data_IF_917508122008
#
_entry.id   IF_917508122008
#
_cell.length_a   1.000
_cell.length_b   1.000
_cell.length_c   1.000
_cell.angle_alpha   90.00
_cell.angle_beta   90.00
_cell.angle_gamma   90.00
#
_symmetry.space_group_name_H-M   'P 1'
#
loop_
_entity.id
_entity.type
_entity.pdbx_description
1 polymer ?
#
# COMPACT_ATOMS: atom_id res chain seq x y z
N UNK A 1 -18.16 -29.62 -38.04
CA UNK A 1 -18.78 -28.49 -38.27
C UNK A 1 -18.73 -26.98 -36.68
N UNK A 2 -18.28 -28.09 -35.65
CA UNK A 2 -18.04 -26.91 -34.95
C UNK A 2 -17.10 -25.51 -34.62
N UNK A 3 -15.95 -25.64 -35.36
CA UNK A 3 -15.04 -25.30 -35.48
C UNK A 3 -15.49 -23.71 -36.18
N UNK A 4 -15.87 -23.96 -37.48
CA UNK A 4 -16.43 -22.43 -38.44
C UNK A 4 -17.25 -21.90 -37.44
N UNK A 5 -18.13 -22.35 -35.90
CA UNK A 5 -18.30 -21.34 -35.13
C UNK A 5 -17.86 -20.83 -34.32
N UNK A 6 -16.45 -21.55 -33.53
CA UNK A 6 -15.81 -21.10 -32.88
C UNK A 6 -15.02 -19.48 -33.46
N UNK A 7 -14.56 -19.78 -34.77
CA UNK A 7 -13.97 -18.84 -35.32
C UNK A 7 -14.82 -17.40 -35.52
N UNK A 8 -16.16 -17.46 -35.96
CA UNK A 8 -16.91 -16.18 -36.22
C UNK A 8 -17.38 -15.55 -34.80
N UNK A 9 -17.29 -16.34 -33.89
CA UNK A 9 -17.87 -15.94 -32.63
C UNK A 9 -16.18 -15.09 -32.08
N UNK A 10 -15.01 -15.68 -32.37
CA UNK A 10 -13.87 -14.63 -32.09
C UNK A 10 -13.68 -13.78 -33.01
N UNK A 11 -14.58 -13.97 -34.06
CA UNK A 11 -14.52 -12.65 -35.14
C UNK A 11 -15.36 -11.53 -34.44
N UNK A 12 -16.37 -12.17 -33.67
CA UNK A 12 -17.66 -10.46 -33.44
C UNK A 12 -16.87 -9.99 -31.92
N UNK A 13 -16.33 -10.69 -31.36
CA UNK A 13 -15.67 -10.17 -30.25
C UNK A 13 -14.60 -9.12 -30.33
N UNK A 14 -14.11 -9.44 -31.74
CA UNK A 14 -13.08 -8.40 -31.94
C UNK A 14 -13.15 -7.38 -32.83
N UNK A 15 -14.71 -6.82 -32.61
CA UNK A 15 -15.36 -5.73 -33.46
C UNK A 15 -16.01 -5.16 -31.91
N UNK A 16 -16.21 -5.40 -30.98
CA UNK A 16 -16.20 -4.54 -29.60
C UNK A 16 -15.50 -3.66 -29.02
N UNK A 17 -14.69 -2.72 -29.89
CA UNK A 17 -14.25 -1.65 -29.44
C UNK A 17 -14.56 -0.40 -28.77
N UNK A 18 -15.06 -0.90 -27.36
CA UNK A 18 -15.48 0.01 -26.61
C UNK A 18 -15.11 -0.18 -25.18
N UNK A 19 -13.77 0.45 -24.63
CA UNK A 19 -13.26 0.82 -22.93
C UNK A 19 -12.75 -0.53 -22.66
N UNK A 20 -11.88 -0.70 -22.95
CA UNK A 20 -10.90 -2.04 -22.05
C UNK A 20 -9.44 -1.23 -22.13
N UNK A 21 -8.68 0.18 -21.55
CA UNK A 21 -7.75 0.30 -21.13
C UNK A 21 -7.41 0.10 -19.57
N UNK A 22 -8.23 -0.24 -18.99
CA UNK A 22 -8.21 -0.37 -17.26
C UNK A 22 -7.97 -1.78 -17.10
N UNK A 23 -8.40 -2.55 -17.94
CA UNK A 23 -8.52 -4.20 -17.68
C UNK A 23 -7.24 -4.86 -18.78
N UNK A 24 -6.59 -4.27 -19.30
CA UNK A 24 -5.27 -5.38 -19.93
C UNK A 24 -4.52 -5.08 -18.74
N UNK A 25 -4.13 -4.56 -17.85
CA UNK A 25 -3.26 -4.50 -16.20
C UNK A 25 -3.74 -6.09 -15.87
N UNK A 26 -4.84 -6.24 -15.51
CA UNK A 26 -6.15 -7.79 -14.78
C UNK A 26 -5.83 -8.80 -15.37
N UNK A 27 -5.80 -8.58 -17.02
CA UNK A 27 -5.79 -9.54 -18.20
C UNK A 27 -4.85 -10.15 -18.09
N UNK A 28 -3.34 -9.04 -18.11
CA UNK A 28 -2.19 -9.79 -18.11
C UNK A 28 -1.28 -10.58 -17.06
N UNK A 29 -2.29 -9.71 -15.72
CA UNK A 29 -2.04 -10.77 -14.52
C UNK A 29 -2.18 -11.85 -14.84
N UNK A 30 -4.00 -11.94 -15.11
CA UNK A 30 -4.22 -13.40 -14.95
C UNK A 30 -3.79 -14.38 -16.06
N UNK A 31 -3.47 -13.99 -17.41
CA UNK A 31 -2.97 -14.60 -18.35
C UNK A 31 -1.53 -15.58 -17.48
N UNK A 32 -0.93 -14.27 -17.10
CA UNK A 32 0.60 -14.51 -16.06
C UNK A 32 0.28 -16.16 -15.09
N UNK A 33 -0.62 -16.03 -14.43
CA UNK A 33 -0.94 -16.67 -13.67
C UNK A 33 -1.28 -18.60 -14.39
N UNK A 34 -1.66 -18.33 -15.51
CA UNK A 34 -2.12 -19.23 -16.16
C UNK A 34 -0.28 -20.09 -16.91
N UNK A 35 0.34 -18.97 -17.21
CA UNK A 35 1.32 -19.43 -17.52
C UNK A 35 2.46 -20.08 -16.37
N UNK A 36 2.76 -19.37 -15.45
CA UNK A 36 3.40 -20.14 -14.56
C UNK A 36 2.82 -21.60 -14.10
N UNK A 37 1.36 -21.76 -14.26
CA UNK A 37 0.89 -23.01 -14.17
C UNK A 37 1.17 -24.33 -15.19
N UNK A 38 1.59 -24.03 -16.56
CA UNK A 38 2.15 -24.33 -17.50
C UNK A 38 3.12 -24.59 -17.43
N UNK A 39 4.79 -23.90 -16.50
CA UNK A 39 5.77 -24.25 -16.61
C UNK A 39 6.07 -25.61 -15.41
N UNK A 40 4.94 -25.93 -14.79
CA UNK A 40 5.04 -27.30 -13.90
C UNK A 40 4.81 -28.31 -14.42
N UNK A 41 4.05 -28.08 -15.44
CA UNK A 41 3.61 -29.47 -16.48
C UNK A 41 4.85 -30.12 -17.25
N UNK A 42 5.37 -29.49 -18.06
CA UNK A 42 6.71 -29.11 -19.00
C UNK A 42 8.23 -30.06 -18.32
N UNK A 43 8.05 -30.11 -17.20
CA UNK A 43 9.72 -30.55 -16.62
C UNK A 43 9.87 -32.81 -16.49
N UNK A 44 8.78 -32.70 -16.83
CA UNK A 44 8.81 -34.26 -17.27
C UNK A 44 8.78 -35.27 -18.34
N UNK A 45 9.84 -34.34 -19.69
CA UNK A 45 10.12 -35.01 -20.41
C UNK A 45 11.25 -33.93 -21.47
N UNK A 46 12.45 -34.14 -20.94
CA UNK A 46 13.78 -33.99 -21.95
C UNK A 46 15.33 -34.13 -21.69
N UNK A 47 15.71 -34.99 -21.79
CA UNK A 47 16.99 -34.68 -20.90
C UNK A 47 18.16 -34.05 -21.65
N UNK A 48 19.14 -33.75 -20.93
CA UNK A 48 20.58 -33.15 -20.75
C UNK A 48 20.68 -31.84 -22.51
N UNK A 49 20.21 -30.90 -22.58
CA UNK A 49 20.58 -29.55 -23.32
C UNK A 49 20.83 -28.97 -22.27
N UNK A 50 21.95 -27.85 -22.25
CA UNK A 50 21.93 -26.96 -21.08
C UNK A 50 21.37 -25.73 -21.97
N UNK A 51 20.65 -25.63 -20.84
CA UNK A 51 19.25 -24.26 -21.22
C UNK A 51 19.77 -23.52 -19.85
N UNK A 52 20.57 -22.18 -20.47
CA UNK A 52 20.83 -21.07 -20.10
C UNK A 52 19.35 -20.63 -20.14
N UNK A 53 19.04 -20.34 -18.49
CA UNK A 53 17.90 -19.43 -18.41
C UNK A 53 17.90 -18.28 -17.66
N UNK A 54 18.07 -17.70 -19.18
CA UNK A 54 18.58 -16.19 -18.98
C UNK A 54 17.24 -15.61 -18.47
N UNK A 55 17.10 -15.51 -16.82
CA UNK A 55 15.62 -14.75 -15.95
C UNK A 55 16.26 -13.42 -16.36
N UNK A 56 15.86 -12.89 -17.26
CA UNK A 56 15.19 -11.49 -17.14
C UNK A 56 14.72 -11.10 -15.86
N UNK A 57 15.23 -10.56 -15.59
CA UNK A 57 14.51 -9.32 -13.95
C UNK A 57 13.77 -8.48 -14.63
N UNK A 58 12.35 -9.22 -14.73
CA UNK A 58 11.47 -8.41 -14.91
C UNK A 58 11.07 -7.54 -13.73
N UNK A 59 11.42 -6.05 -13.55
CA UNK A 59 11.19 -5.40 -12.72
C UNK A 59 9.71 -5.06 -12.74
N UNK A 60 8.69 -6.09 -12.08
CA UNK A 60 7.50 -5.96 -11.89
C UNK A 60 7.54 -4.37 -11.06
N UNK A 61 6.86 -3.75 -11.53
CA UNK A 61 6.07 -2.55 -11.23
C UNK A 61 4.74 -2.48 -11.11
N UNK A 62 4.51 -1.54 -10.08
CA UNK A 62 2.75 -1.55 -9.92
C UNK A 62 2.51 -0.20 -8.87
N UNK A 63 1.50 0.61 -9.71
CA UNK A 63 1.30 2.11 -9.44
C UNK A 63 0.59 1.92 -8.39
N UNK A 64 0.29 2.54 -7.06
CA UNK A 64 -0.52 2.47 -6.19
C UNK A 64 -1.27 3.51 -6.10
N UNK A 65 -0.63 5.36 -6.75
CA UNK A 65 -1.30 6.60 -6.61
C UNK A 65 -0.10 7.48 -7.07
N UNK A 66 -0.75 7.69 -8.07
CA UNK A 66 0.04 9.02 -8.81
C UNK A 66 -0.43 10.27 -8.36
N UNK A 67 -2.15 10.37 -7.60
CA UNK A 67 -2.20 11.23 -7.57
C UNK A 67 -3.13 12.55 -8.64
N UNK A 68 -2.74 12.23 -9.61
CA UNK A 68 -3.63 12.88 -10.48
C UNK A 68 -4.97 13.18 -10.14
N UNK A 69 -5.60 12.88 -9.26
CA UNK A 69 -7.15 13.69 -9.10
C UNK A 69 -6.88 13.66 -7.61
N UNK A 70 -7.60 14.96 -7.12
CA UNK A 70 -7.92 15.18 -5.66
C UNK A 70 -9.22 14.09 -4.85
N UNK A 71 -9.25 13.13 -5.84
CA UNK A 71 -10.21 11.84 -4.68
C UNK A 71 -9.21 11.26 -3.52
N UNK A 72 -10.00 10.77 -3.13
CA UNK A 72 -9.72 9.84 -1.92
C UNK A 72 -9.04 8.59 -2.18
N UNK A 73 -9.62 8.17 -3.55
CA UNK A 73 -9.58 6.80 -4.17
C UNK A 73 -7.98 6.51 -4.84
N UNK A 74 -7.34 5.83 -4.08
CA UNK A 74 -6.15 5.44 -5.66
C UNK A 74 -6.73 4.68 -6.49
N UNK A 75 -5.17 3.98 -7.00
CA UNK A 75 -5.23 3.68 -8.31
C UNK A 75 -5.39 2.22 -8.90
N UNK A 76 -5.20 1.59 -7.10
CA UNK A 76 -5.99 0.19 -7.44
C UNK A 76 -7.55 0.26 -6.41
N UNK A 77 -8.01 1.40 -6.43
CA UNK A 77 -9.51 1.79 -5.42
C UNK A 77 -9.56 1.97 -4.57
N UNK A 78 -8.26 1.13 -3.57
CA UNK A 78 -8.48 2.12 -2.02
C UNK A 78 -9.02 2.68 -1.53
N UNK A 79 -9.37 3.72 -0.50
CA UNK A 79 -9.35 4.64 -0.05
C UNK A 79 -7.84 5.04 1.24
N UNK A 80 -8.02 6.58 0.33
CA UNK A 80 -6.88 6.94 1.51
C UNK A 80 -7.69 7.97 2.91
N UNK A 81 -7.12 7.17 3.65
CA UNK A 81 -7.55 8.25 5.17
C UNK A 81 -6.50 8.40 6.08
N UNK A 82 -6.91 9.99 6.79
CA UNK A 82 -6.05 9.98 7.99
C UNK A 82 -7.03 9.49 9.55
N UNK A 83 -5.73 9.25 10.09
CA UNK A 83 -5.94 8.78 11.85
C UNK A 83 -5.80 9.17 12.40
N UNK A 84 -5.79 9.49 14.22
CA UNK A 84 -5.55 9.86 15.39
C UNK A 84 -5.37 8.59 16.39
N UNK A 85 -4.99 9.00 17.16
CA UNK A 85 -4.91 8.35 18.92
C UNK A 85 -6.54 8.73 19.22
N UNK A 86 -7.03 9.31 19.31
CA UNK A 86 -8.47 9.67 19.73
C UNK A 86 -9.41 8.39 19.93
N UNK A 87 -9.30 7.55 19.22
CA UNK A 87 -9.65 6.08 19.68
C UNK A 87 -8.98 5.61 20.92
N UNK A 88 -7.55 5.76 21.10
CA UNK A 88 -7.17 5.46 22.63
C UNK A 88 -6.79 6.22 23.55
N UNK A 89 -8.23 7.55 23.48
CA UNK A 89 -8.37 8.88 24.24
C UNK A 89 -7.21 9.41 24.37
N UNK A 90 -6.70 9.44 23.06
CA UNK A 90 -5.27 10.69 22.99
C UNK A 90 -6.00 12.03 22.55
N UNK A 91 -5.12 13.24 22.39
CA UNK A 91 -5.27 14.43 21.96
C UNK A 91 -4.69 15.21 20.61
N UNK A 92 -4.73 14.18 19.98
CA UNK A 92 -4.03 14.71 18.53
C UNK A 92 -4.44 15.05 17.87
N UNK A 93 -4.30 15.96 16.49
CA UNK A 93 -5.13 16.95 16.13
C UNK A 93 -4.20 16.40 14.80
N UNK A 94 -5.14 16.17 13.30
CA UNK A 94 -4.68 15.44 12.31
C UNK A 94 -5.47 16.56 11.03
N UNK A 95 -4.74 16.89 9.93
CA UNK A 95 -5.22 17.83 8.54
C UNK A 95 -5.09 16.68 7.54
N UNK A 96 -6.20 16.25 6.49
CA UNK A 96 -7.61 16.19 7.21
C UNK A 96 -7.50 15.73 7.85
N UNK A 97 -9.54 15.87 8.38
CA UNK A 97 -9.87 15.45 9.96
C UNK A 97 -9.61 13.74 9.73
N UNK A 98 -9.23 13.30 10.81
CA UNK A 98 -9.40 11.97 10.62
C UNK A 98 -10.07 10.94 10.24
N UNK A 99 -10.80 10.29 9.51
CA UNK A 99 -11.80 9.23 9.54
C UNK A 99 -12.80 9.22 11.23
N UNK A 100 -14.37 9.55 10.95
CA UNK A 100 -14.77 9.02 12.33
C UNK A 100 -16.16 7.88 11.66
N UNK A 101 -16.57 7.53 12.29
CA UNK A 101 -17.78 6.05 12.17
C UNK A 101 -18.44 6.49 11.17
N UNK A 102 -18.16 6.08 9.72
CA UNK A 102 -18.88 5.77 8.28
C UNK A 102 -18.70 7.38 7.32
N UNK A 103 -17.61 8.10 7.93
CA UNK A 103 -17.08 9.33 7.12
C UNK A 103 -15.42 9.62 7.49
N UNK A 104 -15.07 9.41 5.79
CA UNK A 104 -14.04 9.68 5.04
C UNK A 104 -13.93 11.47 4.73
N UNK A 105 -13.19 12.02 5.60
CA UNK A 105 -12.74 13.32 5.01
C UNK A 105 -11.79 13.71 4.14
N UNK A 106 -10.69 12.92 4.28
CA UNK A 106 -9.77 13.22 3.22
C UNK A 106 -10.06 13.50 2.02
N UNK A 107 -8.51 14.17 1.62
CA UNK A 107 -8.85 15.33 0.60
C UNK A 107 -7.15 15.17 0.35
N UNK A 108 -6.54 15.04 -1.10
CA UNK A 108 -5.70 15.85 -1.11
C UNK A 108 -5.24 16.82 -2.11
N UNK A 109 -3.79 17.51 -1.45
CA UNK A 109 -3.45 19.18 -1.86
C UNK A 109 -2.97 19.02 -3.05
N UNK A 110 -2.90 20.20 -3.64
CA UNK A 110 -2.35 20.47 -4.50
C UNK A 110 -1.17 22.05 -3.98
N UNK A 111 -0.30 21.70 -4.91
CA UNK A 111 0.20 20.93 -5.92
C UNK A 111 1.09 19.81 -5.82
N UNK A 112 0.85 18.55 -6.01
CA UNK A 112 1.77 17.72 -5.66
C UNK A 112 3.19 17.58 -6.50
N UNK A 113 3.77 16.81 -6.84
CA UNK A 113 5.51 16.83 -6.98
C UNK A 113 5.25 17.67 -8.31
N UNK A 114 6.67 18.17 -8.51
CA UNK A 114 6.92 19.04 -9.91
C UNK A 114 5.74 19.54 -10.19
N UNK A 115 4.70 20.51 -9.48
CA UNK A 115 3.93 21.09 -9.88
C UNK A 115 3.03 20.55 -10.56
N UNK A 116 2.69 19.35 -10.18
CA UNK A 116 1.50 18.81 -10.97
C UNK A 116 0.34 18.11 -9.82
N UNK A 117 -0.63 17.83 -10.72
CA UNK A 117 -2.10 17.23 -9.76
C UNK A 117 -1.73 17.57 -8.64
N UNK A 118 -1.84 17.14 -7.43
CA UNK A 118 -1.56 16.51 -6.06
C UNK A 118 -1.48 15.59 -5.81
N UNK A 119 -1.09 15.63 -4.40
CA UNK A 119 -0.28 14.77 -3.07
C UNK A 119 -1.03 14.62 -1.84
N UNK A 120 -0.71 13.54 -1.37
CA UNK A 120 -1.18 13.12 0.06
C UNK A 120 -0.57 14.02 0.93
N UNK A 121 -1.29 14.94 1.49
CA UNK A 121 -0.81 15.80 2.79
C UNK A 121 -1.08 15.72 4.33
N UNK A 122 -0.58 15.20 5.32
CA UNK A 122 -0.77 15.69 6.20
C UNK A 122 -0.44 16.69 7.16
N UNK A 123 -1.14 17.49 7.75
CA UNK A 123 -0.39 18.16 9.17
C UNK A 123 -1.19 18.57 9.99
N UNK A 124 -0.77 18.44 11.60
CA UNK A 124 -1.11 18.25 12.81
C UNK A 124 0.09 18.48 13.91
N UNK A 125 -0.61 18.49 14.64
CA UNK A 125 0.71 18.11 16.04
C UNK A 125 -0.37 16.75 16.86
N UNK A 126 1.03 16.13 17.55
CA UNK A 126 0.85 14.67 18.53
C UNK A 126 0.19 15.50 19.87
N UNK A 127 0.16 14.72 20.62
CA UNK A 127 -0.58 14.89 22.01
C UNK A 127 0.52 14.42 22.57
N UNK A 128 0.45 14.88 24.14
CA UNK A 128 1.80 15.12 24.93
C UNK A 128 0.94 13.89 26.31
N UNK A 129 0.37 12.66 26.08
CA UNK A 129 -0.95 12.16 26.75
C UNK A 129 -0.01 10.64 27.10
N UNK A 130 0.63 9.93 26.17
CA UNK A 130 0.86 8.63 26.43
C UNK A 130 2.27 8.58 26.17
N UNK A 131 3.05 9.36 25.76
CA UNK A 131 4.60 9.49 25.12
C UNK A 131 4.72 8.81 23.95
N UNK A 132 3.49 8.05 23.27
CA UNK A 132 3.30 7.52 21.57
C UNK A 132 2.26 8.17 21.15
N UNK A 133 1.83 9.14 21.68
CA UNK A 133 0.52 9.85 20.59
C UNK A 133 0.80 9.86 19.33
N UNK A 134 0.22 9.79 18.26
CA UNK A 134 0.20 9.69 16.93
C UNK A 134 -0.99 10.65 16.01
N UNK A 135 -0.56 10.84 15.35
CA UNK A 135 -1.32 11.25 13.44
C UNK A 135 -0.57 10.38 12.47
N UNK A 136 -1.78 10.04 11.21
CA UNK A 136 -1.16 9.71 10.54
C UNK A 136 -2.00 9.45 9.17
N UNK A 137 -1.72 8.74 7.97
CA UNK A 137 -2.27 8.85 6.99
C UNK A 137 -2.25 7.24 6.58
N UNK A 138 -3.07 6.91 5.84
CA UNK A 138 -2.71 5.56 5.50
C UNK A 138 -3.82 5.24 4.04
N UNK A 139 -3.23 4.06 3.33
CA UNK A 139 -4.36 4.07 1.98
C UNK A 139 -4.27 2.39 1.84
N UNK A 140 -5.51 1.84 1.51
CA UNK A 140 -6.24 0.45 1.39
C UNK A 140 -5.46 -0.04 0.06
N UNK A 141 -4.91 -1.71 -0.31
CA UNK A 141 -4.53 -1.47 -1.33
C UNK A 141 -5.50 -2.27 -2.54
N UNK A 142 -7.09 -2.28 -2.03
CA UNK A 142 -8.27 -2.42 -2.93
C UNK A 142 -8.96 -2.17 -2.08
N UNK A 143 -10.73 -2.30 -2.96
CA UNK A 143 -11.67 -1.39 -2.19
C UNK A 143 -11.99 -2.60 -1.46
N UNK A 144 -11.98 -3.88 -1.07
CA UNK A 144 -11.86 -4.72 -0.28
C UNK A 144 -11.28 -4.92 0.69
N UNK A 145 -10.02 -4.08 1.16
CA UNK A 145 -8.61 -4.35 2.04
C UNK A 145 -9.15 -3.74 3.43
N UNK A 146 -10.69 -3.05 3.29
CA UNK A 146 -11.26 -2.19 4.29
C UNK A 146 -12.28 -3.50 4.77
N UNK A 147 -12.73 -2.98 5.46
CA UNK A 147 -14.31 -3.27 6.35
C UNK A 147 -15.30 -3.04 5.37
N UNK A 148 -15.94 -4.44 5.38
CA UNK A 148 -16.36 -5.74 6.15
C UNK A 148 -15.63 -6.30 5.73
N UNK A 149 -14.67 -6.90 4.56
CA UNK A 149 -14.34 -8.00 3.86
C UNK A 149 -12.55 -8.30 4.24
N UNK A 150 -12.09 -7.17 4.65
CA UNK A 150 -10.19 -7.36 5.00
C UNK A 150 -9.61 -8.24 4.14
N UNK A 151 -9.90 -8.00 2.97
CA UNK A 151 -9.20 -9.06 1.89
C UNK A 151 -7.78 -7.88 1.15
N UNK A 152 -6.88 -8.72 1.55
CA UNK A 152 -5.38 -7.63 0.81
C UNK A 152 -5.23 -8.61 -0.23
N UNK A 153 -4.01 -8.14 -0.77
CA UNK A 153 -3.26 -8.06 -2.25
C UNK A 153 -1.74 -9.23 -1.93
N UNK A 154 -1.30 -9.68 -2.93
CA UNK A 154 -0.13 -10.46 -2.47
C UNK A 154 0.93 -9.74 -3.43
N UNK A 155 1.75 -9.13 -2.38
CA UNK A 155 2.84 -8.25 -2.83
C UNK A 155 4.36 -8.77 -2.37
N UNK A 156 4.48 -9.60 -2.36
CA UNK A 156 5.51 -11.52 -2.69
C UNK A 156 6.19 -11.00 -3.50
N UNK A 157 5.70 -10.99 -4.60
CA UNK A 157 6.41 -10.45 -5.47
C UNK A 157 7.60 -9.22 -5.57
N UNK A 158 7.28 -8.24 -4.71
CA UNK A 158 7.78 -7.01 -4.97
C UNK A 158 9.07 -6.68 -4.44
N UNK A 159 10.00 -6.23 -4.92
CA UNK A 159 11.23 -6.09 -3.82
C UNK A 159 11.20 -4.60 -2.64
N UNK A 160 10.20 -3.69 -2.96
CA UNK A 160 9.68 -3.01 -2.12
C UNK A 160 8.75 -2.22 -2.74
N UNK A 161 8.96 -0.55 -1.93
CA UNK A 161 7.75 0.56 -2.36
C UNK A 161 9.40 1.76 -2.64
N UNK A 162 8.55 2.72 -3.44
CA UNK A 162 9.12 4.05 -3.55
C UNK A 162 8.36 5.10 -3.75
N UNK A 163 8.59 6.14 -2.71
CA UNK A 163 7.51 7.34 -3.18
C UNK A 163 8.11 8.39 -3.16
N UNK A 164 7.64 9.79 -3.46
CA UNK A 164 8.17 11.43 -3.36
C UNK A 164 7.57 11.32 -1.89
N UNK A 165 8.73 12.21 -0.89
CA UNK A 165 8.23 12.97 0.27
C UNK A 165 9.06 14.77 0.05
N UNK A 166 7.93 15.54 0.69
CA UNK A 166 8.52 16.52 1.66
C UNK A 166 7.77 16.94 2.94
N UNK A 167 8.19 17.91 3.67
CA UNK A 167 7.82 17.94 4.75
C UNK A 167 8.85 18.82 5.62
N UNK A 168 8.09 19.10 6.84
CA UNK A 168 9.04 19.86 8.00
C UNK A 168 8.39 19.16 9.29
N UNK A 169 8.58 18.09 10.45
CA UNK A 169 9.36 17.58 11.22
C UNK A 169 10.13 18.28 12.23
N UNK A 170 9.13 18.65 13.24
CA UNK A 170 9.67 19.94 14.24
C UNK A 170 10.32 19.04 14.89
N UNK A 171 10.05 17.86 15.52
CA UNK A 171 10.19 16.87 16.57
C UNK A 171 9.61 15.72 16.04
N UNK A 172 9.90 14.67 17.10
CA UNK A 172 9.68 12.83 16.67
C UNK A 172 9.78 12.69 15.30
N UNK A 173 9.14 11.18 15.29
CA UNK A 173 9.52 10.49 14.31
C UNK A 173 8.51 10.27 13.29
N UNK A 174 8.86 9.87 11.98
CA UNK A 174 8.08 9.45 11.16
C UNK A 174 8.00 8.01 10.22
N UNK A 175 7.19 7.26 10.55
CA UNK A 175 7.34 6.09 10.18
C UNK A 175 6.48 5.45 8.64
N UNK A 176 7.09 4.94 8.20
CA UNK A 176 6.58 3.58 6.78
C UNK A 176 5.99 2.80 7.95
N UNK A 177 4.78 2.20 7.91
CA UNK A 177 4.21 1.34 8.02
C UNK A 177 3.15 0.45 7.33
N UNK A 178 3.73 -1.13 7.66
CA UNK A 178 3.06 -2.38 6.66
C UNK A 178 2.55 -3.10 7.56
N UNK A 179 1.23 -2.91 7.88
CA UNK A 179 0.29 -3.88 9.33
C UNK A 179 0.17 -5.66 8.79
N UNK A 180 0.50 -6.47 9.57
CA UNK A 180 -0.45 -7.36 9.83
C UNK A 180 -2.07 -7.67 9.82
N UNK A 181 -2.82 -7.56 9.21
CA UNK A 181 -4.13 -7.89 9.58
C UNK A 181 -5.13 -9.12 9.12
N UNK A 182 -5.82 -9.61 10.04
CA UNK A 182 -6.56 -10.87 9.91
C UNK A 182 -7.95 -10.62 8.61
N UNK A 183 -8.24 -11.43 8.06
CA UNK A 183 -9.46 -11.51 7.00
C UNK A 183 -11.00 -11.15 8.13
N UNK A 184 -11.10 -10.61 8.99
CA UNK A 184 -11.76 -10.32 10.00
C UNK A 184 -11.50 -8.58 10.65
N UNK A 185 -12.59 -8.93 10.98
CA UNK A 185 -13.39 -7.12 11.73
C UNK A 185 -12.49 -7.26 13.16
N UNK A 186 -12.80 -6.42 13.73
CA UNK A 186 -12.47 -6.56 15.26
C UNK A 186 -14.02 -5.57 15.28
N UNK A 187 -14.92 -5.98 15.88
CA UNK A 187 -16.37 -5.45 15.79
C UNK A 187 -16.40 -4.60 17.20
N UNK A 188 -15.19 -3.95 17.72
CA UNK A 188 -15.04 -3.34 18.90
C UNK A 188 -14.42 -1.77 18.14
N UNK A 189 -13.62 -1.59 17.13
CA UNK A 189 -13.09 -0.88 16.39
C UNK A 189 -13.75 -0.44 15.35
N UNK A 190 -14.37 -1.51 14.45
CA UNK A 190 -14.77 -1.47 13.08
C UNK A 190 -13.90 -1.46 11.98
N UNK A 191 -12.56 -1.87 12.43
CA UNK A 191 -11.32 -1.96 11.34
C UNK A 191 -10.95 -3.26 10.83
N UNK A 192 -10.09 -3.68 10.73
CA UNK A 192 -9.57 -4.93 9.99
C UNK A 192 -8.72 -5.40 11.99
N UNK A 193 -8.79 -6.77 12.41
CA UNK A 193 -8.17 -7.22 13.58
C UNK A 193 -6.76 -7.51 13.09
N UNK A 194 -5.70 -6.90 13.98
CA UNK A 194 -4.88 -6.62 13.70
C UNK A 194 -3.87 -7.59 14.59
N UNK A 195 -2.98 -8.06 14.05
CA UNK A 195 -2.31 -10.25 14.35
C UNK A 195 -0.72 -9.83 15.27
N UNK A 196 -0.65 -8.46 15.31
CA UNK A 196 0.88 -8.07 15.75
C UNK A 196 0.89 -7.62 17.03
N UNK A 197 -0.48 -6.70 17.35
CA UNK A 197 -0.18 -6.24 18.73
C UNK A 197 0.19 -4.76 18.39
N UNK A 198 -0.32 -4.62 17.11
CA UNK A 198 0.29 -3.40 16.73
C UNK A 198 1.83 -2.73 16.36
N UNK A 199 1.88 -4.37 16.62
CA UNK A 199 4.12 -4.43 16.72
C UNK A 199 4.17 -4.76 15.01
N UNK A 200 3.82 -4.02 14.01
CA UNK A 200 3.29 -4.09 12.75
C UNK A 200 5.50 -3.81 12.15
N UNK A 201 5.76 -4.12 10.41
CA UNK A 201 7.01 -3.49 10.05
C UNK A 201 6.95 -2.19 9.79
N UNK A 202 7.64 -1.85 10.40
CA UNK A 202 8.13 -0.48 9.87
C UNK A 202 9.50 0.12 9.66
N UNK A 203 9.76 0.82 8.75
CA UNK A 203 10.97 2.00 8.60
C UNK A 203 10.92 3.27 8.78
N UNK A 204 11.64 3.54 9.35
CA UNK A 204 11.97 5.17 9.69
C UNK A 204 11.96 6.03 8.62
N UNK A 205 11.23 6.93 8.42
CA UNK A 205 11.73 7.96 7.37
C UNK A 205 11.75 9.18 7.38
N UNK A 206 12.06 9.77 9.01
CA UNK A 206 12.21 11.02 9.22
C UNK A 206 13.05 11.75 8.10
N UNK A 207 14.39 11.18 7.88
CA UNK A 207 15.57 11.24 7.52
C UNK A 207 15.52 12.21 5.89
N UNK A 208 13.87 11.68 5.51
CA UNK A 208 14.07 11.68 3.91
C UNK A 208 12.90 13.13 4.45
N UNK A 209 12.42 13.56 5.26
CA UNK A 209 11.18 14.10 5.50
C UNK A 209 12.52 16.33 5.26
N UNK A 210 12.20 16.80 4.29
CA UNK A 210 12.72 18.44 4.22
C UNK A 210 12.03 18.89 3.34
N UNK A 211 12.06 20.64 2.98
CA UNK A 211 11.10 21.00 2.47
C UNK A 211 11.42 20.88 0.73
N UNK A 212 12.27 20.27 0.26
CA UNK A 212 12.58 19.73 -0.94
C UNK A 212 11.91 18.60 -1.00
N UNK A 213 11.55 17.66 -1.84
CA UNK A 213 10.81 16.89 -2.61
C UNK A 213 11.91 15.51 -2.77
N UNK A 214 12.00 14.36 -1.69
CA UNK A 214 13.14 13.70 -1.88
C UNK A 214 12.38 12.07 -2.21
N UNK A 215 13.03 11.28 -2.48
CA UNK A 215 12.27 10.24 -2.99
C UNK A 215 13.06 9.07 -2.07
N UNK A 216 11.96 8.30 -1.36
CA UNK A 216 12.10 7.14 -0.70
C UNK A 216 11.88 6.16 -1.19
N UNK A 217 12.69 4.86 -0.86
CA UNK A 217 12.52 3.71 -1.47
C UNK A 217 13.33 2.82 -0.41
N UNK A 218 12.22 1.97 0.22
CA UNK A 218 12.04 0.54 1.36
C UNK A 218 12.37 -0.76 0.55
N UNK A 219 13.01 -1.17 0.74
CA UNK A 219 13.02 -2.61 0.50
C UNK A 219 12.56 -3.58 1.32
N UNK A 220 11.51 -4.08 1.23
CA UNK A 220 10.91 -5.22 2.14
C UNK A 220 11.38 -6.02 3.54
N UNK A 221 12.22 -6.97 2.70
CA UNK A 221 12.93 -7.83 3.31
C UNK A 221 14.04 -7.09 4.06
N UNK A 222 14.13 -6.18 3.55
CA UNK A 222 16.08 -5.57 4.08
C UNK A 222 15.19 -4.45 5.29
N UNK A 223 14.88 -3.53 5.00
CA UNK A 223 14.47 -2.41 5.57
C UNK A 223 13.69 -2.63 7.00
N UNK A 224 12.34 -3.38 6.34
CA UNK A 224 11.42 -3.21 7.09
C UNK A 224 11.69 -4.20 8.48
N UNK A 225 11.24 -3.27 10.09
CA UNK A 225 11.46 -4.64 10.93
C UNK A 225 10.39 -4.26 11.51
N UNK A 226 9.96 -5.20 12.78
CA UNK A 226 9.12 -5.29 13.52
C UNK A 226 9.97 -4.76 14.86
N UNK A 227 9.11 -3.67 15.85
CA UNK A 227 9.83 -3.18 17.03
C UNK A 227 10.56 -4.48 17.68
N UNK A 228 11.38 -3.67 18.34
CA UNK A 228 12.16 -4.85 19.34
C UNK A 228 11.28 -5.31 20.74
N UNK A 229 10.11 -4.45 20.85
CA UNK A 229 9.45 -4.91 21.81
C UNK A 229 8.00 -5.75 21.60
N UNK A 230 7.86 -6.29 20.71
CA UNK A 230 7.03 -7.21 20.16
C UNK A 230 7.50 -8.60 20.73
N UNK A 231 6.51 -9.27 21.46
CA UNK A 231 6.77 -10.37 21.73
C UNK A 231 7.32 -11.67 20.80
N UNK A 232 8.08 -12.80 21.26
CA UNK A 232 8.45 -13.90 20.19
C UNK A 232 7.02 -14.26 19.47
N UNK A 233 6.15 -14.31 20.12
CA UNK A 233 4.62 -14.97 19.44
C UNK A 233 3.75 -13.79 18.42
N UNK A 234 4.41 -12.83 18.53
CA UNK A 234 3.48 -11.68 17.46
C UNK A 234 4.41 -11.63 16.42
N UNK A 235 6.02 -11.74 16.66
CA UNK A 235 6.93 -11.88 15.24
C UNK A 235 5.87 -12.65 14.48
N UNK A 236 6.09 -12.16 13.26
CA UNK A 236 5.43 -12.38 11.93
C UNK A 236 6.68 -12.53 10.79
N UNK A 237 7.02 -13.50 10.16
CA UNK A 237 7.40 -13.97 8.77
C UNK A 237 7.18 -12.55 7.75
N UNK A 238 7.87 -12.10 7.84
CA UNK A 238 7.45 -10.53 6.58
C UNK A 238 6.75 -11.14 5.41
N UNK A 239 7.30 -11.99 5.18
CA UNK A 239 6.35 -13.25 3.85
C UNK A 239 5.04 -13.00 4.06
N UNK A 240 4.68 -13.57 5.07
CA UNK A 240 3.36 -13.64 5.37
C UNK A 240 2.36 -12.39 5.51
N UNK A 241 3.38 -11.35 6.36
CA UNK A 241 2.37 -9.73 5.97
C UNK A 241 2.30 -9.36 4.51
N UNK A 242 3.48 -9.93 3.62
CA UNK A 242 3.24 -9.43 1.98
C UNK A 242 2.56 -10.40 1.37
N UNK A 243 2.16 -11.68 1.44
CA UNK A 243 1.01 -12.46 1.23
C UNK A 243 -0.25 -11.86 1.29
N UNK A 244 -0.74 -11.21 1.72
CA UNK A 244 -1.81 -11.12 1.94
C UNK A 244 -1.98 -8.80 2.88
N UNK A 245 -1.52 -8.09 2.02
CA UNK A 245 -1.19 -6.70 2.34
C UNK A 245 -2.55 -6.50 1.95
N UNK A 246 -3.05 -4.93 3.21
CA UNK A 246 -4.15 -4.53 3.09
C UNK A 246 -3.82 -3.04 2.79
N UNK A 247 -3.06 -2.51 3.42
CA UNK A 247 -3.09 -1.06 3.38
C UNK A 247 -1.46 -0.82 3.41
N UNK A 248 -0.73 0.61 3.32
CA UNK A 248 0.10 0.84 3.81
C UNK A 248 -0.28 2.08 4.83
N UNK A 249 0.39 2.55 5.78
CA UNK A 249 0.72 3.71 6.67
C UNK A 249 1.95 4.71 6.99
N UNK A 250 1.51 5.91 6.61
CA UNK A 250 2.74 6.85 7.15
C UNK A 250 2.12 7.52 8.55
N UNK A 251 3.15 7.26 9.38
CA UNK A 251 2.96 7.60 11.06
C UNK A 251 3.42 8.51 11.37
N UNK A 252 3.57 9.90 12.23
CA UNK A 252 4.05 10.76 13.10
C UNK A 252 3.56 10.00 14.15
N UNK A 253 4.43 10.03 15.24
CA UNK A 253 5.11 10.02 16.71
C UNK A 253 5.63 10.57 17.36
N UNK A 254 5.70 10.31 18.86
CA UNK A 254 6.79 10.96 19.52
C UNK A 254 6.66 12.91 19.29
N UNK A 255 5.83 13.30 18.93
CA UNK A 255 6.00 14.40 18.47
C UNK A 255 5.69 15.37 19.93
N UNK A 256 5.50 15.18 20.93
CA UNK A 256 5.28 15.92 22.09
C UNK A 256 4.87 16.81 22.41
N UNK A 257 3.33 17.46 21.56
CA UNK A 257 2.73 19.20 21.24
C UNK A 257 3.43 19.27 19.80
N UNK A 258 4.63 18.77 19.11
CA UNK A 258 5.54 19.32 18.01
C UNK A 258 4.23 19.31 16.55
N UNK A 259 4.32 20.26 15.88
CA UNK A 259 3.96 19.94 14.54
C UNK A 259 4.83 19.11 13.35
N UNK A 260 4.20 18.70 12.60
CA UNK A 260 4.60 18.30 11.02
C UNK A 260 3.68 18.58 10.49
N UNK A 261 4.06 18.88 9.42
CA UNK A 261 4.03 19.10 8.26
C UNK A 261 4.34 17.74 6.59
N UNK A 262 3.71 16.77 6.51
CA UNK A 262 4.05 15.80 5.43
C UNK A 262 3.35 15.96 4.27
N UNK A 263 3.88 15.52 3.12
CA UNK A 263 3.62 15.52 1.67
C UNK A 263 4.23 14.19 1.11
N UNK A 264 3.31 13.31 -0.21
CA UNK A 264 3.71 11.90 -0.03
C UNK A 264 2.95 12.36 -1.50
N UNK A 265 3.88 11.43 -2.85
CA UNK A 265 3.10 11.07 -3.91
C UNK A 265 3.83 10.10 -4.72
N UNK A 266 3.39 10.30 -5.68
CA UNK A 266 4.37 9.23 -7.12
C UNK A 266 4.46 7.93 -6.21
N UNK A 267 3.50 6.89 -5.93
CA UNK A 267 4.00 5.68 -4.89
C UNK A 267 3.64 4.33 -5.84
N UNK A 268 4.99 3.90 -5.99
CA UNK A 268 5.16 2.76 -6.28
C UNK A 268 5.43 1.88 -5.88
N UNK A 269 5.06 -0.02 -6.07
CA UNK A 269 6.13 -0.80 -5.78
C UNK A 269 7.26 -1.05 -7.34
N UNK A 270 8.00 -1.78 -6.73
CA UNK A 270 8.89 -2.25 -7.70
C UNK A 270 9.69 -3.78 -7.42
#
# INVERSE_FOLDING_TARGET
MQEKNLIKRLRNVGKQQFKMERNKILLKYFLMEKISKAQSLFFKLVPIGVFIIVTAAINIYMRIDYNNKRTSINELGGIWCTYDDHYNGGTSIVWPPASKKGENNFIKSAPGYNNKGYAVRITGVTGTKFGWDFIGVNTFLSPRSTCPECVGIDLSRFKGIKFKTKGVVEAGEVKFILPYEARAVDNSRGICKNLTGYGDYEADITKYISPQWKEVKIIFRKDLKQPLWVSKEKRIDIERVLSDAKLFKWQYSKGEGHKIDLWIDDIELF
#
